data_IF_322911706719
#
_entry.id   IF_322911706719
#
_cell.length_a   1.000
_cell.length_b   1.000
_cell.length_c   1.000
_cell.angle_alpha   90.00
_cell.angle_beta   90.00
_cell.angle_gamma   90.00
#
_symmetry.space_group_name_H-M   'P 1'
#
loop_
_entity.id
_entity.type
_entity.pdbx_description
1 polymer ?
#
# COMPACT_ATOMS: atom_id res chain seq x y z
N UNK A 1 -49.96 -41.74 44.97
CA UNK A 1 -51.07 -40.75 44.90
C UNK A 1 -50.64 -39.66 43.36
N UNK A 2 -51.69 -40.25 42.76
CA UNK A 2 -53.11 -39.51 42.52
C UNK A 2 -52.86 -38.11 42.15
N UNK A 3 -52.52 -37.06 40.87
CA UNK A 3 -53.70 -36.69 39.81
C UNK A 3 -54.63 -35.41 40.16
N UNK A 4 -54.50 -34.61 39.64
CA UNK A 4 -55.73 -34.18 38.78
C UNK A 4 -55.27 -33.40 37.56
N UNK A 5 -55.14 -33.48 36.36
CA UNK A 5 -56.50 -33.32 35.27
C UNK A 5 -57.03 -31.94 35.69
N UNK A 6 -56.91 -31.17 34.53
CA UNK A 6 -57.06 -31.31 32.88
C UNK A 6 -58.36 -31.00 32.72
N UNK A 7 -58.96 -29.73 32.18
CA UNK A 7 -59.66 -29.70 31.27
C UNK A 7 -59.89 -28.64 29.80
N UNK A 8 -60.36 -28.74 28.97
CA UNK A 8 -61.07 -29.53 27.97
C UNK A 8 -61.04 -28.77 26.61
N UNK A 9 -60.75 -29.59 25.58
CA UNK A 9 -61.31 -29.74 24.19
C UNK A 9 -61.77 -28.07 23.52
N UNK A 10 -61.13 -28.79 21.61
CA UNK A 10 -61.26 -28.48 20.52
C UNK A 10 -62.66 -27.34 20.41
N UNK A 11 -62.23 -26.92 19.00
CA UNK A 11 -62.72 -26.44 17.85
C UNK A 11 -62.15 -26.41 16.43
N UNK A 12 -62.31 -27.40 15.65
CA UNK A 12 -62.35 -27.26 13.90
C UNK A 12 -62.89 -26.79 13.19
N UNK A 13 -62.39 -25.82 12.21
CA UNK A 13 -62.95 -25.64 11.27
C UNK A 13 -63.96 -24.52 10.51
N UNK A 14 -63.36 -23.51 9.64
CA UNK A 14 -63.81 -23.22 8.21
C UNK A 14 -65.02 -21.73 8.92
N UNK A 15 -64.49 -20.23 8.43
CA UNK A 15 -64.78 -20.01 7.26
C UNK A 15 -63.72 -18.97 7.30
N UNK A 16 -63.22 -18.49 5.44
CA UNK A 16 -63.41 -17.88 4.69
C UNK A 16 -64.14 -16.46 4.48
N UNK A 17 -63.17 -15.65 4.01
CA UNK A 17 -63.32 -14.26 3.47
C UNK A 17 -63.77 -12.95 4.40
N UNK A 18 -62.38 -12.89 5.14
CA UNK A 18 -62.54 -10.85 4.47
C UNK A 18 -61.51 -10.51 4.32
N UNK A 19 -61.27 -10.02 3.27
CA UNK A 19 -60.64 -8.89 2.45
C UNK A 19 -59.98 -8.33 3.04
N UNK A 20 -58.63 -8.00 3.53
CA UNK A 20 -58.08 -6.56 3.98
C UNK A 20 -56.57 -6.03 3.32
N UNK A 21 -56.81 -5.34 2.37
CA UNK A 21 -55.27 -5.10 1.58
C UNK A 21 -54.23 -4.78 2.76
N UNK A 22 -52.85 -5.23 3.48
CA UNK A 22 -52.43 -5.20 3.83
C UNK A 22 -51.40 -4.36 2.74
N UNK A 23 -50.75 -2.80 2.99
CA UNK A 23 -49.51 -2.75 1.62
C UNK A 23 -48.25 -3.90 1.33
N UNK A 24 -48.19 -3.61 0.25
CA UNK A 24 -46.77 -3.92 -0.50
C UNK A 24 -45.76 -3.17 0.38
N UNK A 25 -44.71 -4.05 1.66
CA UNK A 25 -43.61 -3.79 1.79
C UNK A 25 -43.01 -3.85 0.69
N UNK A 26 -42.47 -2.99 0.36
CA UNK A 26 -40.99 -3.06 -0.59
C UNK A 26 -39.97 -3.35 0.00
N UNK A 27 -40.20 -4.73 -0.90
CA UNK A 27 -38.83 -5.84 -0.95
C UNK A 27 -37.61 -4.56 -1.61
N UNK A 28 -37.17 -3.46 -0.78
CA UNK A 28 -35.51 -2.98 -0.91
C UNK A 28 -34.43 -4.15 -1.71
N UNK A 29 -34.91 -4.58 -3.05
CA UNK A 29 -33.81 -5.65 -3.25
C UNK A 29 -32.40 -4.72 -3.14
N UNK A 30 -31.55 -5.26 -2.07
CA UNK A 30 -30.15 -5.43 -2.14
C UNK A 30 -29.59 -5.20 -3.41
N UNK A 31 -28.89 -4.42 -3.64
CA UNK A 31 -28.18 -4.34 -4.92
C UNK A 31 -27.35 -5.13 -4.94
N UNK A 32 -27.32 -6.48 -5.55
CA UNK A 32 -26.29 -7.26 -5.81
C UNK A 32 -24.54 -6.92 -5.47
N UNK A 33 -23.76 -6.70 -4.61
CA UNK A 33 -22.93 -6.19 -4.52
C UNK A 33 -22.05 -7.24 -5.29
N UNK A 34 -21.76 -6.65 -6.75
CA UNK A 34 -20.68 -7.10 -7.83
C UNK A 34 -19.48 -6.98 -7.63
N UNK A 35 -18.98 -8.03 -6.91
CA UNK A 35 -17.64 -7.59 -7.08
C UNK A 35 -16.60 -8.16 -7.99
N UNK A 36 -16.94 -6.95 -9.16
CA UNK A 36 -16.10 -7.01 -10.07
C UNK A 36 -14.55 -6.83 -10.20
N UNK A 37 -14.14 -7.90 -9.94
CA UNK A 37 -12.22 -8.23 -10.01
C UNK A 37 -11.36 -7.57 -11.06
N UNK A 38 -10.62 -6.73 -10.75
CA UNK A 38 -9.41 -6.43 -12.06
C UNK A 38 -8.40 -6.55 -11.88
N UNK A 39 -7.75 -7.90 -13.02
CA UNK A 39 -6.35 -8.41 -13.06
C UNK A 39 -5.81 -6.86 -13.69
N UNK A 40 -4.91 -7.24 -12.61
CA UNK A 40 -3.64 -5.83 -13.15
C UNK A 40 -2.65 -6.16 -14.01
N UNK A 41 -2.66 -6.26 -14.91
CA UNK A 41 -1.07 -6.93 -15.53
C UNK A 41 -0.17 -5.27 -15.59
N UNK A 42 0.76 -5.60 -14.65
CA UNK A 42 1.73 -5.37 -14.97
C UNK A 42 3.06 -5.97 -15.09
N UNK A 43 3.10 -5.51 -16.78
CA UNK A 43 3.75 -5.53 -17.84
C UNK A 43 5.39 -4.95 -17.41
N UNK A 44 6.16 -6.14 -17.16
CA UNK A 44 7.19 -6.36 -17.39
C UNK A 44 7.64 -5.97 -19.19
N UNK A 45 8.49 -4.38 -18.95
CA UNK A 45 9.11 -3.89 -20.19
C UNK A 45 9.84 -4.44 -20.29
N UNK A 46 10.33 -5.07 -21.90
CA UNK A 46 11.58 -5.95 -22.91
C UNK A 46 12.30 -6.48 -21.71
N UNK A 47 12.83 -7.73 -22.09
CA UNK A 47 13.58 -8.46 -21.42
C UNK A 47 14.83 -7.94 -22.55
N UNK A 48 16.21 -8.47 -22.06
CA UNK A 48 17.58 -8.51 -23.40
C UNK A 48 17.19 -8.96 -24.57
N UNK A 49 16.12 -9.54 -25.10
CA UNK A 49 15.78 -10.16 -26.50
C UNK A 49 14.88 -9.77 -26.97
N UNK A 50 14.31 -8.56 -26.24
CA UNK A 50 13.30 -7.97 -27.00
C UNK A 50 12.05 -8.34 -27.24
N UNK A 51 11.52 -9.12 -26.09
CA UNK A 51 10.70 -9.82 -25.83
C UNK A 51 9.98 -9.46 -24.58
N UNK A 52 8.30 -8.94 -24.68
CA UNK A 52 8.02 -9.03 -23.43
C UNK A 52 7.44 -9.74 -22.85
N UNK A 53 7.91 -9.80 -21.74
CA UNK A 53 7.32 -10.66 -20.22
C UNK A 53 6.36 -10.42 -19.49
N UNK A 54 4.75 -11.11 -20.19
CA UNK A 54 3.69 -10.54 -19.31
C UNK A 54 3.69 -11.12 -17.98
N UNK A 55 4.22 -9.91 -17.12
CA UNK A 55 3.65 -10.59 -15.49
C UNK A 55 1.94 -9.87 -15.34
N UNK A 56 1.41 -10.88 -14.73
CA UNK A 56 -0.07 -10.67 -14.30
C UNK A 56 -0.79 -10.65 -12.91
N UNK A 57 -0.82 -9.80 -12.08
CA UNK A 57 -0.90 -9.78 -11.12
C UNK A 57 -2.95 -9.66 -11.08
N UNK A 58 -3.27 -9.90 -9.75
CA UNK A 58 -5.17 -9.73 -10.25
C UNK A 58 -5.36 -8.96 -8.55
N UNK A 59 -5.89 -7.60 -8.31
CA UNK A 59 -6.28 -7.28 -7.09
C UNK A 59 -8.16 -7.03 -7.14
N UNK A 60 -8.44 -7.21 -6.53
CA UNK A 60 -9.69 -7.14 -6.23
C UNK A 60 -9.81 -5.89 -5.47
N UNK A 61 -10.62 -5.01 -6.77
CA UNK A 61 -10.85 -3.77 -6.82
C UNK A 61 -12.40 -3.12 -6.97
N UNK A 62 -12.98 -2.37 -6.14
CA UNK A 62 -14.53 -1.97 -6.09
C UNK A 62 -14.59 -0.99 -7.25
N UNK A 63 -15.40 -1.31 -7.99
CA UNK A 63 -16.28 -0.34 -9.38
C UNK A 63 -16.46 0.68 -9.03
N UNK A 64 -15.90 2.14 -8.98
CA UNK A 64 -16.86 3.56 -8.88
C UNK A 64 -18.04 3.07 -9.90
N UNK A 65 -19.28 3.71 -9.79
CA UNK A 65 -20.57 3.62 -10.99
C UNK A 65 -20.56 4.78 -11.49
N UNK A 66 -19.54 5.22 -12.43
CA UNK A 66 -19.37 6.25 -13.31
C UNK A 66 -18.51 5.79 -14.60
N UNK A 67 -18.99 6.40 -15.71
CA UNK A 67 -18.21 6.59 -16.92
C UNK A 67 -16.89 7.08 -16.82
N UNK A 68 -16.00 6.40 -16.29
CA UNK A 68 -14.40 6.87 -16.60
C UNK A 68 -13.51 6.86 -17.48
N UNK A 69 -12.78 7.89 -17.93
CA UNK A 69 -12.29 7.47 -19.48
C UNK A 69 -10.61 6.66 -18.60
N UNK A 70 -10.72 6.45 -17.37
CA UNK A 70 -9.41 5.81 -16.63
C UNK A 70 -9.69 4.36 -15.97
N UNK A 71 -8.93 3.50 -16.45
CA UNK A 71 -8.73 1.80 -15.91
C UNK A 71 -8.49 1.91 -14.39
N UNK A 72 -7.71 2.42 -14.04
CA UNK A 72 -7.16 2.71 -12.81
C UNK A 72 -6.66 3.64 -12.34
N UNK A 73 -7.18 4.26 -10.88
CA UNK A 73 -6.03 5.44 -9.75
C UNK A 73 -5.11 4.67 -9.06
N UNK A 74 -4.14 5.23 -9.29
CA UNK A 74 -2.48 4.18 -7.71
C UNK A 74 -2.03 5.61 -7.41
N UNK A 75 -2.23 5.21 -6.27
CA UNK A 75 -0.63 6.36 -5.34
C UNK A 75 0.21 5.10 -5.50
N UNK A 76 1.69 5.47 -5.93
CA UNK A 76 2.60 4.93 -5.07
C UNK A 76 3.39 5.68 -4.41
N UNK A 77 3.49 5.15 -3.12
CA UNK A 77 4.45 5.39 -2.05
C UNK A 77 6.01 4.68 -1.69
N UNK A 78 6.77 5.69 -1.80
CA UNK A 78 7.99 5.12 -1.82
C UNK A 78 8.87 6.20 -0.55
N UNK A 79 9.90 6.08 -0.10
CA UNK A 79 10.76 6.46 0.34
C UNK A 79 11.95 7.12 -0.35
N UNK A 80 11.92 6.86 -1.72
CA UNK A 80 13.05 6.97 -2.68
C UNK A 80 12.39 6.85 -3.81
N UNK A 81 12.73 7.98 -5.15
CA UNK A 81 12.32 8.06 -6.03
C UNK A 81 12.59 9.71 -6.89
N UNK A 82 12.41 9.70 -8.17
CA UNK A 82 13.09 11.62 -8.54
C UNK A 82 11.60 12.34 -7.94
N UNK A 83 12.52 13.49 -7.79
CA UNK A 83 13.34 14.00 -8.00
C UNK A 83 14.43 13.82 -7.18
N UNK A 84 14.61 13.28 -6.13
CA UNK A 84 16.31 12.43 -5.60
C UNK A 84 16.98 11.90 -6.85
N UNK A 85 18.10 12.43 -6.76
CA UNK A 85 19.58 12.33 -7.78
C UNK A 85 20.68 11.59 -6.92
N UNK A 86 20.01 10.20 -6.54
CA UNK A 86 20.97 8.96 -6.15
C UNK A 86 20.94 8.01 -6.95
N UNK A 87 22.39 7.35 -6.86
CA UNK A 87 21.91 6.40 -7.63
C UNK A 87 21.55 4.95 -6.74
N UNK A 88 19.96 4.19 -7.53
CA UNK A 88 19.57 3.53 -6.66
C UNK A 88 18.68 2.33 -7.35
N UNK A 89 18.18 1.31 -7.39
CA UNK A 89 17.75 0.45 -8.26
C UNK A 89 15.75 0.94 -7.73
N UNK A 90 15.80 1.64 -6.64
CA UNK A 90 14.09 2.02 -6.37
C UNK A 90 14.07 3.23 -6.73
N UNK A 91 15.28 4.17 -7.15
CA UNK A 91 14.73 5.65 -8.07
C UNK A 91 14.87 5.04 -9.31
N UNK A 92 15.47 4.04 -9.81
CA UNK A 92 14.95 4.08 -11.26
C UNK A 92 14.21 3.31 -11.35
N UNK A 93 13.58 2.26 -10.71
CA UNK A 93 12.24 1.95 -10.35
C UNK A 93 11.37 3.13 -10.79
N UNK A 94 11.22 3.38 -9.15
CA UNK A 94 10.41 4.86 -8.96
C UNK A 94 10.33 5.96 -10.46
N UNK A 95 10.88 6.15 -11.25
CA UNK A 95 11.10 7.11 -12.63
C UNK A 95 10.31 6.08 -13.71
N UNK A 96 10.66 4.93 -13.75
CA UNK A 96 9.75 4.15 -15.47
C UNK A 96 8.54 3.79 -14.78
N UNK A 97 8.24 2.70 -13.68
CA UNK A 97 6.93 1.64 -13.17
C UNK A 97 6.27 2.99 -13.38
N UNK A 98 6.07 4.26 -12.73
CA UNK A 98 4.72 5.09 -12.98
C UNK A 98 3.97 5.56 -14.05
N UNK A 99 5.33 5.89 -15.31
CA UNK A 99 5.15 6.25 -16.79
C UNK A 99 4.73 4.89 -17.20
N UNK A 100 5.08 3.60 -17.22
CA UNK A 100 4.93 2.56 -17.83
C UNK A 100 3.15 2.39 -17.18
N UNK A 101 2.69 2.42 -16.09
CA UNK A 101 1.73 1.92 -15.85
C UNK A 101 0.51 3.12 -16.17
N UNK A 102 1.31 4.47 -16.69
CA UNK A 102 0.25 5.25 -17.53
C UNK A 102 -0.33 5.22 -18.71
N UNK A 103 0.91 4.09 -19.96
CA UNK A 103 0.61 4.19 -21.19
C UNK A 103 -0.91 3.67 -21.50
N UNK A 104 -1.50 1.92 -20.44
CA UNK A 104 -2.66 1.70 -20.57
C UNK A 104 -3.83 2.68 -20.00
N UNK A 105 -3.85 4.05 -19.81
CA UNK A 105 -4.91 4.68 -19.50
C UNK A 105 -5.24 4.85 -17.96
N UNK A 106 -4.22 4.11 -17.45
CA UNK A 106 -4.07 4.72 -15.67
C UNK A 106 -4.04 6.01 -15.24
N UNK A 107 -4.56 6.43 -13.76
CA UNK A 107 -3.72 7.65 -13.38
C UNK A 107 -3.41 7.14 -12.70
N UNK A 108 -1.84 7.74 -12.56
CA UNK A 108 -0.94 7.22 -11.86
C UNK A 108 -0.05 8.69 -10.99
N UNK A 109 0.18 8.57 -9.72
CA UNK A 109 0.85 9.25 -8.70
C UNK A 109 1.33 9.00 -8.05
N UNK A 110 2.67 9.53 -8.18
CA UNK A 110 3.72 9.30 -6.91
C UNK A 110 3.91 9.92 -5.49
N UNK A 111 4.18 9.64 -4.35
CA UNK A 111 4.12 10.28 -3.34
C UNK A 111 5.58 9.98 -2.26
N UNK A 112 5.97 11.11 -1.87
CA UNK A 112 7.80 10.76 -1.68
C UNK A 112 8.12 11.92 -0.10
N UNK A 113 8.56 11.57 0.72
CA UNK A 113 9.08 12.88 1.73
C UNK A 113 9.78 13.74 1.14
N UNK A 114 9.14 14.95 1.33
CA UNK A 114 9.78 16.43 0.84
C UNK A 114 11.07 16.42 1.42
N UNK A 115 12.23 15.84 1.48
CA UNK A 115 13.89 15.90 1.64
C UNK A 115 14.50 17.08 0.92
N UNK A 116 15.29 17.76 2.13
CA UNK A 116 16.08 18.99 1.87
C UNK A 116 16.93 18.64 0.66
N UNK A 117 17.31 17.75 -0.02
CA UNK A 117 17.86 17.56 -0.90
C UNK A 117 16.92 17.95 -2.45
N UNK A 118 15.43 17.56 -2.12
CA UNK A 118 14.60 17.99 -3.43
C UNK A 118 14.58 19.58 -3.33
N UNK A 119 14.34 20.34 -1.71
CA UNK A 119 14.12 21.45 -1.79
C UNK A 119 14.99 22.22 -2.17
N UNK A 120 16.58 22.03 -2.16
CA UNK A 120 17.64 22.31 -2.90
C UNK A 120 17.92 22.95 -4.10
N UNK A 121 17.06 21.66 -4.63
CA UNK A 121 17.23 21.60 -6.79
C UNK A 121 16.64 22.97 -7.33
N UNK A 122 16.98 24.00 -6.90
CA UNK A 122 16.80 25.31 -8.32
C UNK A 122 16.29 25.16 -9.47
N UNK A 123 16.46 24.33 -9.99
CA UNK A 123 15.53 23.43 -11.76
C UNK A 123 14.51 22.76 -11.08
N UNK A 124 14.43 22.42 -9.87
CA UNK A 124 12.70 21.99 -9.57
C UNK A 124 11.69 22.53 -8.83
N UNK A 125 10.46 22.79 -9.16
CA UNK A 125 9.31 23.54 -8.43
C UNK A 125 8.64 22.89 -7.74
N UNK A 126 8.50 22.54 -6.26
CA UNK A 126 7.32 22.32 -6.33
C UNK A 126 6.54 23.05 -5.82
N UNK A 127 5.17 23.06 -5.85
CA UNK A 127 3.64 24.06 -5.37
C UNK A 127 3.34 23.71 -4.02
N UNK A 128 3.13 24.78 -3.06
CA UNK A 128 2.43 24.32 -1.92
C UNK A 128 1.15 24.05 -2.24
N UNK A 129 0.27 23.03 -1.86
CA UNK A 129 -1.09 22.76 -2.27
C UNK A 129 -1.88 23.70 -1.19
N UNK A 130 -2.00 24.28 -0.16
CA UNK A 130 -2.38 24.37 1.17
C UNK A 130 -2.83 23.71 1.75
N UNK A 131 -2.51 22.56 1.65
CA UNK A 131 -3.51 21.62 2.61
C UNK A 131 -2.17 21.23 3.39
N UNK A 132 -2.60 21.14 4.53
CA UNK A 132 -1.82 20.83 5.87
C UNK A 132 -2.72 19.78 7.03
N UNK A 133 -1.88 18.77 7.35
CA UNK A 133 -2.36 17.70 8.27
C UNK A 133 -1.80 17.15 9.62
N UNK A 134 -2.55 17.44 10.80
CA UNK A 134 -2.10 16.82 11.65
C UNK A 134 -2.19 15.03 12.04
N UNK A 135 -0.99 14.96 11.81
CA UNK A 135 -0.31 13.46 12.08
C UNK A 135 0.43 13.41 13.20
N UNK A 136 -0.41 12.73 14.01
CA UNK A 136 -0.12 11.97 15.65
C UNK A 136 0.63 10.50 15.43
N UNK A 137 2.00 10.85 16.52
CA UNK A 137 2.83 10.12 16.33
C UNK A 137 3.57 9.52 17.83
N UNK A 138 2.94 8.43 18.23
CA UNK A 138 3.12 8.28 19.81
C UNK A 138 1.92 9.40 20.64
N UNK A 139 2.79 9.63 21.51
CA UNK A 139 1.96 11.44 22.00
C UNK A 139 2.19 12.67 21.26
N UNK A 140 3.22 13.06 20.29
CA UNK A 140 3.46 13.97 19.71
C UNK A 140 2.53 14.15 18.39
N UNK A 141 2.32 15.48 17.53
CA UNK A 141 1.83 15.65 16.74
C UNK A 141 2.57 16.22 15.85
N UNK A 142 1.93 15.99 14.42
CA UNK A 142 3.71 16.61 13.59
C UNK A 142 2.56 17.20 12.70
N UNK A 143 2.85 18.39 11.98
CA UNK A 143 2.28 18.44 10.57
C UNK A 143 2.46 18.18 8.87
N UNK A 144 1.78 17.34 8.41
CA UNK A 144 1.82 17.05 7.52
C UNK A 144 1.43 17.89 6.12
N UNK A 145 2.29 18.79 5.57
CA UNK A 145 2.27 20.06 4.21
C UNK A 145 2.66 19.30 3.56
N UNK A 146 1.39 19.33 2.43
CA UNK A 146 1.31 19.01 1.35
C UNK A 146 2.09 19.61 -0.06
N UNK A 147 2.73 19.29 -0.64
CA UNK A 147 3.32 20.16 -2.55
C UNK A 147 2.83 19.42 -3.49
N UNK A 148 2.84 19.78 -4.49
CA UNK A 148 2.85 19.38 -6.08
C UNK A 148 3.76 19.25 -6.41
N UNK A 149 4.19 19.04 -7.84
CA UNK A 149 5.01 18.94 -9.01
C UNK A 149 4.78 17.84 -9.77
N UNK A 150 5.45 17.77 -10.51
CA UNK A 150 5.77 17.27 -11.92
C UNK A 150 7.33 16.26 -12.03
N UNK A 151 6.91 14.92 -12.01
CA UNK A 151 8.07 14.33 -12.94
C UNK A 151 8.45 14.81 -13.99
N UNK A 152 9.97 14.71 -14.98
CA UNK A 152 10.10 14.30 -16.33
C UNK A 152 9.90 14.41 -16.89
N UNK A 153 9.00 12.70 -16.41
CA UNK A 153 8.09 11.77 -17.50
C UNK A 153 6.26 12.74 -17.27
N UNK A 154 6.06 13.76 -16.16
CA UNK A 154 4.93 14.19 -16.47
C UNK A 154 4.25 13.71 -15.52
N UNK A 155 4.71 12.62 -14.76
CA UNK A 155 3.90 11.72 -13.32
C UNK A 155 3.91 12.86 -12.06
N UNK A 156 2.13 12.87 -11.66
CA UNK A 156 2.17 13.99 -10.43
C UNK A 156 2.82 13.10 -9.61
N UNK A 157 3.94 14.16 -8.97
CA UNK A 157 4.38 14.15 -7.57
C UNK A 157 4.03 14.55 -6.09
N UNK A 158 3.21 14.06 -5.60
CA UNK A 158 2.94 14.79 -3.86
C UNK A 158 3.88 14.33 -2.59
N UNK A 159 4.75 15.48 -2.26
CA UNK A 159 5.63 15.56 -1.75
C UNK A 159 4.79 16.40 -0.36
N UNK A 160 5.61 15.35 0.77
CA UNK A 160 5.05 15.17 2.19
C UNK A 160 6.28 15.94 3.10
N UNK A 161 5.76 17.20 3.52
CA UNK A 161 7.19 18.48 4.03
C UNK A 161 6.60 17.81 5.49
N UNK A 162 7.84 17.77 6.53
CA UNK A 162 7.68 17.40 7.74
C UNK A 162 9.32 17.98 8.26
N UNK A 163 9.76 18.92 8.57
CA UNK A 163 11.06 19.39 8.30
C UNK A 163 11.82 19.09 9.61
N UNK A 164 11.15 18.66 10.47
CA UNK A 164 11.29 17.80 11.99
C UNK A 164 12.16 16.39 11.22
N UNK A 165 11.68 15.84 10.62
CA UNK A 165 11.78 14.41 9.93
C UNK A 165 12.76 14.90 8.79
N UNK A 166 12.08 15.19 7.61
CA UNK A 166 12.92 15.39 6.38
C UNK A 166 13.95 16.35 6.03
N UNK A 167 14.23 17.47 6.82
CA UNK A 167 15.39 18.46 6.78
C UNK A 167 16.19 18.25 7.06
N UNK A 168 17.18 17.15 6.48
CA UNK A 168 18.02 16.57 6.89
C UNK A 168 19.12 15.96 5.72
N UNK A 169 20.71 16.20 5.78
CA UNK A 169 21.31 15.27 5.10
C UNK A 169 20.51 13.86 4.00
N UNK A 170 20.66 12.99 5.13
CA UNK A 170 20.56 11.56 4.56
C UNK A 170 18.84 11.39 4.69
N UNK A 171 18.49 10.53 3.37
CA UNK A 171 17.21 9.98 3.67
C UNK A 171 17.01 8.60 5.08
N UNK A 172 18.15 7.91 5.04
CA UNK A 172 17.84 6.72 6.16
C UNK A 172 18.63 7.14 7.67
N UNK A 173 20.04 8.25 7.19
CA UNK A 173 21.12 8.16 7.96
C UNK A 173 22.43 9.45 7.23
N UNK A 174 23.17 9.14 8.41
CA UNK A 174 24.37 10.29 7.61
C UNK A 174 25.66 9.35 8.14
N UNK A 175 26.84 9.72 7.72
CA UNK A 175 27.90 8.74 7.78
C UNK A 175 28.10 7.02 7.61
N UNK A 176 27.21 6.74 7.12
CA UNK A 176 27.08 5.55 7.43
C UNK A 176 25.78 4.92 8.90
N UNK A 177 25.92 6.37 9.24
CA UNK A 177 24.69 5.82 10.80
C UNK A 177 23.32 5.91 10.05
N UNK A 178 22.07 5.03 11.22
CA UNK A 178 21.02 5.19 10.55
C UNK A 178 20.29 6.40 11.59
N UNK A 179 19.30 7.21 11.25
CA UNK A 179 18.74 8.22 12.18
C UNK A 179 18.19 7.38 13.22
N UNK A 180 18.02 7.52 14.28
CA UNK A 180 17.61 6.91 15.45
C UNK A 180 15.73 7.02 15.83
N UNK A 181 15.63 8.12 14.99
CA UNK A 181 14.10 8.57 14.86
C UNK A 181 13.59 7.92 13.67
N UNK A 182 13.91 6.96 12.87
CA UNK A 182 13.48 6.37 11.74
C UNK A 182 12.12 5.92 12.02
N UNK A 183 12.22 4.79 12.96
CA UNK A 183 10.81 4.67 13.14
C UNK A 183 9.86 5.16 13.40
N UNK A 184 10.18 6.75 13.93
CA UNK A 184 9.10 7.87 14.14
C UNK A 184 8.88 8.33 12.76
N UNK A 185 10.19 8.53 12.01
CA UNK A 185 10.13 9.46 10.78
C UNK A 185 9.02 8.65 9.57
N UNK A 186 9.46 7.18 9.52
CA UNK A 186 8.26 6.35 8.45
C UNK A 186 7.35 5.96 9.03
N UNK A 187 6.80 6.10 10.16
CA UNK A 187 5.16 5.91 10.37
C UNK A 187 4.29 7.04 10.24
N UNK A 188 5.37 8.55 10.48
CA UNK A 188 4.85 9.36 9.98
C UNK A 188 4.46 9.34 8.44
N UNK A 189 5.24 9.26 7.72
CA UNK A 189 5.21 9.09 6.51
C UNK A 189 4.12 8.15 5.34
N UNK A 190 4.29 6.87 6.20
CA UNK A 190 2.91 6.34 6.38
C UNK A 190 1.62 6.87 6.23
N UNK A 191 1.34 7.45 7.50
CA UNK A 191 0.13 8.10 8.18
C UNK A 191 -0.06 9.10 7.45
N UNK A 192 0.67 10.17 6.80
CA UNK A 192 0.52 11.35 6.09
C UNK A 192 0.13 11.04 4.45
N UNK A 193 0.74 10.05 4.22
CA UNK A 193 0.60 9.28 2.76
C UNK A 193 -0.70 8.61 2.23
N UNK A 194 -1.38 8.02 3.62
CA UNK A 194 -2.52 7.80 4.16
C UNK A 194 -3.84 8.92 4.03
N UNK A 195 -3.40 9.94 4.93
CA UNK A 195 -4.10 11.42 5.04
C UNK A 195 -4.33 12.23 3.22
N UNK A 196 -3.54 11.77 2.77
CA UNK A 196 -3.37 12.20 1.21
C UNK A 196 -4.03 11.44 0.67
N UNK A 197 -3.82 10.03 0.65
CA UNK A 197 -4.49 9.31 -0.30
C UNK A 197 -6.46 9.57 0.31
N UNK A 198 -6.87 10.03 1.30
CA UNK A 198 -8.26 9.88 1.89
C UNK A 198 -8.77 11.13 0.86
N UNK A 199 -7.83 12.28 0.41
CA UNK A 199 -7.90 13.43 0.41
C UNK A 199 -8.24 13.83 -1.55
N UNK A 200 -7.58 12.77 -2.12
CA UNK A 200 -7.20 13.06 -3.46
C UNK A 200 -8.76 12.20 -4.42
N UNK A 201 -8.83 13.64 -4.80
CA UNK A 201 -10.04 13.35 -5.86
C UNK A 201 -9.51 13.67 -7.44
N UNK A 202 -10.63 12.19 -8.47
CA UNK A 202 -11.29 11.26 -7.60
C UNK A 202 -10.92 10.03 -6.79
N UNK A 203 -11.23 9.47 -6.16
CA UNK A 203 -11.13 8.40 -5.35
C UNK A 203 -9.86 7.47 -5.42
N UNK A 204 -9.02 7.30 -4.34
CA UNK A 204 -8.31 6.14 -4.82
C UNK A 204 -8.27 4.84 -4.94
N UNK A 205 -7.50 4.40 -5.58
CA UNK A 205 -8.43 2.96 -6.40
C UNK A 205 -7.07 1.71 -5.10
N UNK A 206 -6.23 2.34 -5.33
CA UNK A 206 -4.32 1.21 -4.92
C UNK A 206 -3.55 1.93 -4.39
N UNK A 207 -3.05 1.53 -3.61
CA UNK A 207 -2.10 1.95 -3.29
C UNK A 207 -0.78 1.19 -2.81
N UNK A 208 0.07 1.62 -3.85
CA UNK A 208 1.21 0.66 -4.22
C UNK A 208 2.52 1.15 -3.65
N UNK A 209 2.69 0.61 -2.36
CA UNK A 209 3.84 0.60 -1.16
C UNK A 209 5.14 0.21 -1.53
N UNK A 210 6.22 0.75 -1.74
CA UNK A 210 7.46 0.42 -2.41
C UNK A 210 8.73 0.19 -1.06
N UNK A 211 8.99 -1.19 -0.63
CA UNK A 211 9.48 -1.63 0.41
C UNK A 211 9.56 -0.86 2.15
N UNK A 212 10.01 -1.14 3.00
CA UNK A 212 10.28 -0.80 4.30
C UNK A 212 9.44 0.26 4.46
N UNK A 213 10.17 1.26 4.21
CA UNK A 213 9.79 2.58 4.78
C UNK A 213 8.47 3.24 4.33
N UNK A 214 7.39 2.19 3.45
CA UNK A 214 5.78 2.55 3.15
C UNK A 214 5.09 1.47 3.38
N UNK A 215 5.83 -0.04 4.39
CA UNK A 215 5.08 -1.25 4.65
C UNK A 215 4.40 -0.97 5.53
N UNK A 216 4.50 0.27 6.08
CA UNK A 216 3.06 0.34 7.35
C UNK A 216 1.50 1.04 6.62
N UNK A 217 1.66 1.32 5.67
CA UNK A 217 0.31 1.65 5.04
C UNK A 217 -0.59 0.83 4.66
N UNK A 218 -0.54 -0.67 4.01
CA UNK A 218 -1.27 -1.97 4.72
C UNK A 218 -1.82 -2.03 6.08
N UNK A 219 -1.11 -1.75 6.85
CA UNK A 219 -1.48 -2.16 8.35
C UNK A 219 -2.46 -1.12 8.72
N UNK A 220 -2.44 -0.16 8.17
CA UNK A 220 -3.34 1.27 8.75
C UNK A 220 -4.51 0.97 8.26
N UNK A 221 -4.08 0.65 6.62
CA UNK A 221 -5.47 0.29 5.61
C UNK A 221 -6.41 -0.62 6.77
N UNK A 222 -5.65 -1.58 6.84
CA UNK A 222 -6.50 -2.61 7.45
C UNK A 222 -6.91 -2.59 8.72
N UNK A 223 -6.48 -1.51 10.00
CA UNK A 223 -6.39 -1.29 10.96
C UNK A 223 -7.84 -0.22 10.90
N UNK A 224 -8.05 0.84 10.27
CA UNK A 224 -8.91 1.76 9.61
C UNK A 224 -10.27 1.20 8.75
N UNK A 225 -9.90 -0.31 8.67
CA UNK A 225 -11.16 -0.29 7.81
C UNK A 225 -11.26 0.55 5.79
N UNK A 226 -10.25 0.74 5.47
CA UNK A 226 -10.00 1.83 4.60
C UNK A 226 -10.67 0.88 2.98
N UNK A 227 -11.17 1.52 2.39
CA UNK A 227 -11.40 1.28 1.08
C UNK A 227 -10.72 1.29 -0.04
N UNK A 228 -8.89 0.84 0.04
CA UNK A 228 -8.25 0.48 -1.15
C UNK A 228 -7.76 -0.44 -0.78
N UNK A 229 -7.49 -1.04 -2.34
CA UNK A 229 -6.57 -2.01 -2.34
C UNK A 229 -5.08 -1.75 -1.95
N UNK A 230 -4.32 -2.67 -1.32
CA UNK A 230 -3.04 -2.26 -1.32
C UNK A 230 -1.82 -3.57 -2.07
N UNK A 231 -0.77 -2.96 -2.42
CA UNK A 231 0.32 -3.82 -3.11
C UNK A 231 1.60 -3.43 -2.52
N UNK A 232 2.57 -4.27 -1.85
CA UNK A 232 3.77 -4.43 -1.70
C UNK A 232 4.55 -5.24 -2.65
N UNK A 233 5.52 -3.88 -3.40
CA UNK A 233 6.76 -4.24 -3.94
C UNK A 233 7.88 -4.32 -2.77
N UNK A 234 8.62 -5.23 -3.04
CA UNK A 234 9.47 -5.94 -1.82
C UNK A 234 10.54 -5.85 -3.41
N UNK A 235 11.86 -4.81 -3.10
CA UNK A 235 13.23 -4.73 -3.68
C UNK A 235 14.47 -5.29 -3.30
N UNK A 236 14.34 -5.11 -1.86
CA UNK A 236 15.59 -5.81 -1.11
C UNK A 236 14.60 -6.46 0.33
N UNK A 237 14.98 -7.10 0.72
CA UNK A 237 14.17 -7.96 2.06
C UNK A 237 15.29 -7.75 2.97
N UNK A 238 16.57 -7.51 2.85
CA UNK A 238 17.78 -7.00 4.09
C UNK A 238 16.75 -5.57 4.67
N UNK A 239 16.78 -4.86 4.11
CA UNK A 239 15.97 -3.88 4.24
C UNK A 239 14.83 -3.82 5.10
N UNK A 240 14.32 -3.95 6.40
CA UNK A 240 12.77 -4.20 6.88
C UNK A 240 12.72 -3.25 7.71
N UNK A 241 13.19 -2.54 8.26
CA UNK A 241 12.79 -1.46 8.65
C UNK A 241 12.57 -1.87 10.34
N UNK A 242 13.21 -2.67 10.84
CA UNK A 242 13.35 -3.59 11.77
C UNK A 242 14.14 -2.60 13.33
N UNK A 243 13.08 -2.03 14.38
CA UNK A 243 13.34 -1.21 15.06
C UNK A 243 13.02 -1.91 16.30
N UNK A 244 12.96 -1.00 17.49
CA UNK A 244 12.66 -1.71 19.01
C UNK A 244 11.29 -1.72 19.32
N UNK A 245 10.88 -2.85 20.01
CA UNK A 245 9.34 -3.24 20.27
C UNK A 245 8.62 -1.77 21.03
N UNK A 246 9.35 -1.53 21.76
CA UNK A 246 8.34 0.29 22.37
C UNK A 246 8.21 1.56 21.02
N UNK A 247 8.84 1.14 20.29
CA UNK A 247 8.64 2.01 18.73
C UNK A 247 7.31 1.70 18.57
N UNK A 248 6.23 0.39 18.68
CA UNK A 248 5.24 -0.01 18.17
C UNK A 248 4.14 1.43 18.65
N UNK A 249 4.48 1.56 20.14
CA UNK A 249 3.11 3.08 20.07
C UNK A 249 3.48 4.42 19.34
N UNK A 250 4.51 4.55 18.72
CA UNK A 250 4.31 5.79 17.77
C UNK A 250 3.52 5.03 16.84
N UNK A 251 3.03 4.23 16.11
CA UNK A 251 2.14 3.80 15.48
C UNK A 251 0.45 4.38 15.52
N UNK A 252 0.40 4.05 17.33
CA UNK A 252 -0.85 4.68 17.50
C UNK A 252 -1.84 3.09 17.37
N UNK A 253 -0.89 2.33 16.64
CA UNK A 253 -2.36 0.87 16.39
C UNK A 253 -2.55 -0.19 17.93
N UNK A 254 -3.87 -0.52 17.46
CA UNK A 254 -3.97 -1.22 19.02
C UNK A 254 -2.97 -2.38 19.29
N UNK A 255 -3.17 -2.57 20.25
CA UNK A 255 -1.81 -3.67 20.92
C UNK A 255 -1.94 -5.30 19.42
N UNK A 256 -3.21 -5.29 19.48
CA UNK A 256 -3.74 -6.92 18.57
C UNK A 256 -2.59 -6.64 17.44
N UNK A 257 -1.92 -5.31 17.20
CA UNK A 257 -1.22 -5.21 16.16
C UNK A 257 0.23 -5.65 16.07
N UNK A 258 0.77 -5.82 17.37
CA UNK A 258 1.92 -6.07 17.92
C UNK A 258 1.99 -7.95 18.73
N UNK A 259 1.55 -8.47 17.89
CA UNK A 259 1.96 -9.66 18.36
C UNK A 259 2.54 -10.76 17.21
N UNK A 260 2.59 -12.13 16.96
CA UNK A 260 3.81 -12.87 16.42
C UNK A 260 2.83 -13.08 15.34
N UNK A 261 1.26 -12.67 14.83
CA UNK A 261 0.74 -12.98 13.43
C UNK A 261 0.56 -11.29 13.10
N UNK A 262 0.71 -10.43 13.43
CA UNK A 262 1.17 -8.97 13.47
C UNK A 262 2.88 -8.15 13.54
N UNK A 263 3.01 -7.41 13.56
CA UNK A 263 4.16 -7.06 13.04
C UNK A 263 5.38 -6.69 14.09
N UNK A 264 4.95 -6.98 15.10
CA UNK A 264 6.59 -7.78 15.70
C UNK A 264 6.75 -8.99 15.19
N UNK A 265 8.27 -8.86 15.59
CA UNK A 265 9.12 -9.96 15.27
C UNK A 265 10.66 -10.30 15.91
N UNK A 266 10.92 -10.69 16.96
CA UNK A 266 11.38 -11.53 18.05
C UNK A 266 11.71 -10.05 18.79
N UNK A 267 10.84 -9.96 19.58
CA UNK A 267 10.72 -8.60 20.41
C UNK A 267 10.37 -7.31 19.76
N UNK A 268 10.77 -7.00 18.05
CA UNK A 268 11.05 -5.92 17.67
C UNK A 268 9.87 -5.26 16.79
N UNK A 269 10.20 -4.29 16.09
CA UNK A 269 8.88 -3.45 15.31
C UNK A 269 9.13 -4.05 14.00
N UNK A 270 8.91 -4.51 12.96
CA UNK A 270 9.01 -5.11 11.81
C UNK A 270 8.14 -4.40 10.54
N UNK A 271 8.66 -3.20 9.88
CA UNK A 271 7.35 -2.64 8.83
C UNK A 271 7.23 -3.48 7.74
N UNK A 272 8.07 -4.27 7.05
CA UNK A 272 8.21 -4.96 6.22
C UNK A 272 7.39 -6.58 6.51
N UNK A 273 8.12 -6.95 7.80
CA UNK A 273 6.69 -7.56 7.83
C UNK A 273 5.36 -7.52 8.20
N UNK A 274 4.87 -6.36 8.85
CA UNK A 274 3.79 -5.95 8.64
C UNK A 274 3.02 -5.66 7.27
N UNK A 275 3.80 -5.17 6.05
CA UNK A 275 3.92 -5.06 4.90
C UNK A 275 3.29 -6.34 4.44
N UNK A 276 4.06 -7.22 4.55
CA UNK A 276 4.25 -8.57 3.71
C UNK A 276 2.71 -9.56 5.02
N UNK A 277 2.19 -9.30 5.51
CA UNK A 277 0.97 -9.92 6.36
C UNK A 277 -0.05 -8.88 6.00
N UNK A 278 0.00 -7.79 5.87
CA UNK A 278 -1.42 -7.16 5.80
C UNK A 278 -1.77 -6.66 4.08
N UNK A 279 -1.07 -7.05 3.04
CA UNK A 279 -0.72 -7.57 1.97
C UNK A 279 -1.72 -5.96 1.08
N UNK A 280 -2.59 -6.09 0.28
CA UNK A 280 -3.30 -7.59 -0.09
C UNK A 280 -2.77 -8.38 -0.67
N UNK A 281 -1.40 -7.98 -1.48
CA UNK A 281 -0.60 -8.60 -2.56
C UNK A 281 0.76 -8.25 -2.77
N UNK A 282 1.59 -8.77 -2.91
CA UNK A 282 3.14 -8.73 -2.71
C UNK A 282 3.63 -8.87 -4.19
N UNK A 283 4.71 -7.83 -4.19
CA UNK A 283 5.34 -8.25 -5.50
C UNK A 283 6.74 -7.87 -5.73
N UNK A 284 8.13 -8.59 -6.25
CA UNK A 284 9.19 -8.83 -5.99
C UNK A 284 10.13 -9.18 -7.39
N UNK A 285 11.37 -8.76 -7.36
CA UNK A 285 12.25 -7.72 -8.73
C UNK A 285 12.19 -8.99 -9.93
N UNK A 286 12.55 -10.44 -9.27
CA UNK A 286 12.59 -11.13 -10.22
C UNK A 286 12.23 -12.91 -9.56
N UNK A 287 11.91 -13.49 -10.57
CA UNK A 287 11.55 -15.18 -10.12
C UNK A 287 12.87 -15.76 -10.21
N UNK A 288 14.10 -15.18 -9.98
CA UNK A 288 15.11 -15.67 -9.07
C UNK A 288 15.24 -15.54 -7.75
N UNK A 289 14.93 -13.85 -7.69
CA UNK A 289 15.09 -13.07 -5.90
C UNK A 289 13.59 -13.62 -5.47
N UNK A 290 12.69 -13.79 -5.91
CA UNK A 290 11.61 -14.50 -5.33
C UNK A 290 11.53 -15.94 -4.42
N UNK A 291 12.80 -16.88 -5.41
CA UNK A 291 12.95 -18.25 -5.27
C UNK A 291 14.20 -18.32 -3.80
N UNK A 292 15.07 -17.31 -4.03
CA UNK A 292 16.02 -16.36 -2.91
C UNK A 292 15.61 -16.37 -1.91
N UNK A 293 14.79 -15.27 -1.88
CA UNK A 293 14.16 -14.71 -0.52
C UNK A 293 13.00 -15.29 0.08
N UNK A 294 12.61 -16.87 -0.79
CA UNK A 294 11.75 -17.93 0.38
C UNK A 294 12.71 -19.17 0.51
N UNK A 295 13.83 -18.82 0.21
CA UNK A 295 14.29 -20.09 0.57
C UNK A 295 14.90 -20.68 2.13
N UNK A 296 14.56 -21.85 2.07
CA UNK A 296 14.47 -22.85 3.39
C UNK A 296 15.66 -22.43 4.73
N UNK A 297 16.71 -22.42 3.60
CA UNK A 297 18.17 -21.77 4.29
C UNK A 297 18.53 -20.57 5.23
N UNK A 298 17.34 -19.53 4.92
CA UNK A 298 17.24 -18.44 5.85
C UNK A 298 18.19 -17.51 5.19
N UNK A 299 19.16 -17.89 4.58
CA UNK A 299 20.65 -17.37 3.76
C UNK A 299 19.98 -15.70 2.91
N UNK A 300 19.10 -16.00 2.29
CA UNK A 300 18.46 -14.79 1.32
C UNK A 300 16.98 -14.23 1.41
N UNK A 301 16.52 -14.58 2.84
CA UNK A 301 15.21 -13.82 2.97
C UNK A 301 15.46 -13.05 4.27
N UNK A 302 16.79 -13.02 4.85
CA UNK A 302 16.98 -12.67 6.03
C UNK A 302 16.28 -12.43 7.41
N UNK A 303 15.65 -13.92 7.77
CA UNK A 303 14.72 -13.92 9.07
C UNK A 303 13.16 -13.89 8.48
N UNK A 304 13.00 -13.26 7.12
CA UNK A 304 11.67 -13.32 7.29
C UNK A 304 11.25 -14.50 6.09
N UNK A 305 11.66 -15.18 5.70
CA UNK A 305 12.02 -16.22 4.79
C UNK A 305 10.47 -17.20 5.05
N UNK A 306 10.41 -17.43 6.19
CA UNK A 306 9.23 -18.33 6.69
C UNK A 306 7.91 -17.33 6.33
N UNK A 307 7.96 -16.07 6.86
CA UNK A 307 6.85 -15.24 6.66
C UNK A 307 6.56 -15.38 4.92
N UNK A 308 7.50 -14.76 4.17
CA UNK A 308 6.99 -15.03 3.13
C UNK A 308 6.80 -16.33 2.51
N UNK A 309 7.11 -17.59 2.60
CA UNK A 309 6.70 -18.57 2.68
C UNK A 309 5.23 -18.97 2.84
N UNK A 310 4.94 -18.42 3.94
CA UNK A 310 3.19 -18.47 4.38
C UNK A 310 2.61 -17.53 3.69
N UNK A 311 2.91 -17.02 3.27
CA UNK A 311 2.27 -15.56 1.96
C UNK A 311 2.68 -15.77 0.92
N UNK A 312 2.98 -16.80 0.34
CA UNK A 312 3.63 -17.03 -1.04
C UNK A 312 2.55 -16.81 -1.65
N UNK A 313 0.92 -17.44 -1.29
CA UNK A 313 -0.11 -17.56 -2.54
C UNK A 313 -0.18 -15.91 -2.63
N UNK A 314 0.20 -14.72 -2.04
CA UNK A 314 0.02 -13.64 -2.38
C UNK A 314 1.52 -12.80 -3.36
N UNK A 315 2.65 -13.67 -3.09
CA UNK A 315 3.61 -13.37 -3.91
C UNK A 315 4.10 -13.58 -5.10
N UNK A 316 4.24 -12.23 -5.84
CA UNK A 316 4.49 -12.66 -7.41
C UNK A 316 5.84 -12.29 -8.00
N UNK A 317 6.49 -13.05 -8.89
CA UNK A 317 7.44 -12.04 -9.33
C UNK A 317 7.22 -11.28 -10.40
N UNK A 318 7.62 -10.29 -9.97
CA UNK A 318 7.59 -9.19 -11.66
C UNK A 318 8.73 -8.54 -12.07
N UNK A 319 9.19 -8.66 -13.21
CA UNK A 319 10.67 -8.48 -13.52
C UNK A 319 11.05 -7.06 -13.74
N UNK A 320 11.79 -6.34 -13.03
CA UNK A 320 12.23 -5.33 -13.45
C UNK A 320 12.70 -5.41 -14.95
N UNK A 321 11.63 -4.30 -15.87
CA UNK A 321 12.63 -4.07 -17.01
C UNK A 321 13.68 -2.95 -17.06
N UNK A 322 14.24 -2.84 -17.64
CA UNK A 322 15.32 -1.74 -17.86
C UNK A 322 14.98 -0.88 -18.64
N UNK A 323 15.19 0.77 -18.71
CA UNK A 323 15.14 1.78 -19.51
C UNK A 323 16.40 1.60 -20.58
N UNK A 324 15.78 0.79 -21.54
CA UNK A 324 17.13 0.42 -22.72
C UNK A 324 17.13 1.66 -23.43
N UNK A 325 16.93 2.68 -23.05
CA UNK A 325 17.01 4.61 -23.64
C UNK A 325 17.98 5.15 -23.14
N UNK A 326 18.55 4.47 -21.78
CA UNK A 326 19.47 5.21 -21.19
C UNK A 326 20.57 4.19 -20.75
N UNK A 327 20.44 2.31 -20.81
CA UNK A 327 21.06 1.69 -20.60
C UNK A 327 21.16 0.75 -21.61
N UNK A 328 21.88 1.14 -22.49
CA UNK A 328 22.23 0.00 -23.41
C UNK A 328 23.60 -0.78 -23.41
N UNK A 329 23.76 -2.16 -23.19
CA UNK A 329 24.92 -2.40 -23.39
C UNK A 329 25.50 -2.75 -24.62
N UNK A 330 25.13 -2.13 -25.45
CA UNK A 330 25.99 -2.10 -26.87
C UNK A 330 26.59 -0.59 -27.08
N UNK A 331 26.74 0.02 -26.25
CA UNK A 331 27.13 1.31 -26.22
C UNK A 331 27.53 1.74 -25.02
N UNK A 332 27.67 1.32 -23.67
CA UNK A 332 28.24 1.08 -22.21
C UNK A 332 29.03 0.20 -21.76
#
# INVERSE_FOLDING_TARGET
>A
MKQSQAKFVSARRRNQHARRALPRILRASHPSISTDCYRITIVSCENWLGRNIEASLTLNVQRPTSNIKYRMRILMISAEGPPLQRAGALIDVMDALPRELRKPGNQVSVTLPYYREIREKSKFKAKRTGIAVDVRVGDKTYVADYFEARSAGGVQLFLVRCDDFFDRPGIYGEQGQPYEDNAARFIFFCKAALELARRLTPALQILHVHDWAAALVPVFVRAHNLPFATLLTIHHVADQGSFWGLDFNLTNLPERFFTLHGVEFFGRLNFLKGGILYADRITTVSEHYRREISRPSGAGGHGLDVVLRENAHRLTAILHGADYTRWNPASD
#
